data_IF_027862433727
#
_entry.id   IF_027862433727
#
_cell.length_a   1.000
_cell.length_b   1.000
_cell.length_c   1.000
_cell.angle_alpha   90.00
_cell.angle_beta   90.00
_cell.angle_gamma   90.00
#
_symmetry.space_group_name_H-M   'P 1'
#
loop_
_entity.id
_entity.type
_entity.pdbx_description
1 polymer ?
#
# COMPACT_ATOMS: atom_id res chain seq x y z
N UNK A 1 18.78 15.36 -23.69
CA UNK A 1 17.90 14.39 -23.45
C UNK A 1 18.00 13.71 -22.48
N UNK A 2 17.47 13.74 -21.52
CA UNK A 2 16.80 12.47 -20.50
C UNK A 2 16.21 11.54 -21.00
N UNK A 3 16.76 10.24 -20.81
CA UNK A 3 16.16 8.77 -20.89
C UNK A 3 14.97 8.85 -20.38
N UNK A 4 13.49 9.06 -21.75
CA UNK A 4 12.21 8.98 -20.97
C UNK A 4 12.17 7.42 -21.14
N UNK A 5 12.47 6.89 -19.38
CA UNK A 5 12.19 5.70 -20.06
C UNK A 5 11.56 4.96 -18.66
N UNK A 6 11.25 4.46 -18.07
CA UNK A 6 11.10 3.60 -16.30
C UNK A 6 12.26 3.14 -15.71
N UNK A 7 12.64 3.57 -14.84
CA UNK A 7 13.59 2.95 -14.02
C UNK A 7 13.26 1.35 -14.09
N UNK A 8 14.75 0.78 -13.42
CA UNK A 8 14.86 -0.48 -13.70
C UNK A 8 13.70 -1.35 -12.31
N UNK A 9 13.68 -0.64 -10.95
CA UNK A 9 12.65 -1.26 -10.06
C UNK A 9 11.42 -0.97 -10.62
N UNK A 10 10.94 0.25 -11.11
CA UNK A 10 9.30 0.19 -11.37
C UNK A 10 9.04 -1.28 -12.96
N UNK A 11 10.06 -1.05 -13.62
CA UNK A 11 10.11 -1.95 -14.99
C UNK A 11 9.89 -3.45 -14.29
N UNK A 12 10.91 -3.84 -13.49
CA UNK A 12 10.71 -5.28 -12.50
C UNK A 12 10.35 -5.57 -12.28
N UNK A 13 8.87 -4.78 -11.33
CA UNK A 13 7.71 -4.60 -10.98
C UNK A 13 6.42 -5.04 -11.66
N UNK A 14 6.33 -4.13 -12.72
CA UNK A 14 5.39 -4.38 -13.70
C UNK A 14 5.29 -5.63 -14.71
N UNK A 15 6.88 -6.12 -14.90
CA UNK A 15 7.18 -7.14 -15.41
C UNK A 15 6.71 -8.37 -14.70
N UNK A 16 6.45 -8.43 -13.29
CA UNK A 16 6.03 -9.18 -12.27
C UNK A 16 4.91 -9.43 -12.23
N UNK A 17 4.21 -8.40 -12.72
CA UNK A 17 2.48 -8.46 -12.86
C UNK A 17 2.02 -9.04 -14.02
N UNK A 18 3.18 -9.57 -15.28
CA UNK A 18 3.22 -10.01 -16.26
C UNK A 18 2.28 -8.73 -17.69
N UNK A 19 3.20 -7.93 -17.23
CA UNK A 19 2.59 -6.88 -18.19
C UNK A 19 3.41 -6.59 -19.09
N UNK A 20 3.11 -6.95 -20.69
CA UNK A 20 3.87 -6.23 -21.69
C UNK A 20 4.19 -4.76 -21.70
N UNK A 21 5.54 -4.37 -21.40
CA UNK A 21 6.37 -3.28 -21.26
C UNK A 21 6.17 -2.82 -23.06
N UNK A 22 6.21 -3.49 -24.39
CA UNK A 22 6.94 -3.32 -25.18
C UNK A 22 6.03 -2.39 -26.30
N UNK A 23 4.81 -2.43 -25.67
CA UNK A 23 3.46 -1.34 -26.31
C UNK A 23 2.89 -0.38 -24.96
N UNK A 24 3.17 -0.52 -23.76
CA UNK A 24 2.39 0.47 -22.57
C UNK A 24 3.57 1.24 -22.02
N UNK A 25 4.85 1.09 -22.52
CA UNK A 25 5.84 1.78 -21.32
C UNK A 25 5.95 3.45 -21.08
N UNK A 26 5.37 3.72 -22.58
CA UNK A 26 4.73 5.41 -22.25
C UNK A 26 3.45 5.55 -21.40
N UNK A 27 2.56 4.21 -21.61
CA UNK A 27 1.15 4.95 -20.54
C UNK A 27 1.81 4.56 -19.12
N UNK A 28 2.93 3.90 -18.67
CA UNK A 28 3.33 3.81 -17.47
C UNK A 28 4.42 4.72 -16.93
N UNK A 29 4.78 5.64 -17.88
CA UNK A 29 5.98 6.68 -17.44
C UNK A 29 4.68 7.82 -16.97
N UNK A 30 3.36 8.22 -17.62
CA UNK A 30 2.45 8.94 -16.87
C UNK A 30 2.16 8.68 -15.39
N UNK A 31 1.88 7.60 -15.22
CA UNK A 31 1.76 7.23 -13.75
C UNK A 31 2.49 6.14 -13.00
N UNK A 32 3.99 6.39 -13.82
CA UNK A 32 5.24 6.08 -12.56
C UNK A 32 5.41 6.69 -11.20
N UNK A 33 4.92 7.58 -10.71
CA UNK A 33 4.49 8.09 -9.33
C UNK A 33 3.59 6.89 -8.42
N UNK A 34 2.82 6.36 -9.38
CA UNK A 34 2.14 5.28 -8.84
C UNK A 34 2.28 4.09 -8.47
N UNK A 35 3.43 3.57 -9.85
CA UNK A 35 3.89 2.77 -9.16
C UNK A 35 4.42 2.48 -8.18
N UNK A 36 5.21 3.35 -8.11
CA UNK A 36 6.57 3.48 -7.34
C UNK A 36 6.28 3.64 -5.80
N UNK A 37 5.13 4.18 -5.29
CA UNK A 37 4.20 4.06 -4.30
C UNK A 37 3.82 2.95 -3.93
N UNK A 38 3.19 1.96 -4.54
CA UNK A 38 2.68 0.60 -4.16
C UNK A 38 4.26 -0.40 -4.22
N UNK A 39 5.33 0.08 -4.82
CA UNK A 39 6.29 -0.73 -4.38
C UNK A 39 7.37 -0.28 -3.80
N UNK A 40 6.75 0.43 -3.04
CA UNK A 40 7.55 1.08 -1.47
C UNK A 40 6.83 0.61 -0.64
N UNK A 41 5.27 0.28 -0.37
CA UNK A 41 4.41 -0.08 0.26
C UNK A 41 4.60 -1.37 0.20
N UNK A 42 4.47 -2.25 -0.40
CA UNK A 42 4.69 -4.09 -0.76
C UNK A 42 5.95 -4.42 -0.19
N UNK A 43 7.26 -3.54 -0.03
CA UNK A 43 8.43 -3.54 0.59
C UNK A 43 8.08 -3.32 2.18
N UNK A 44 7.33 -2.27 1.93
CA UNK A 44 7.44 -2.14 4.06
C UNK A 44 6.32 -2.82 4.40
N UNK A 45 5.46 -3.52 3.47
CA UNK A 45 4.09 -4.71 4.14
C UNK A 45 5.59 -6.46 4.41
N UNK A 46 5.99 -6.27 3.79
CA UNK A 46 6.88 -7.21 3.65
C UNK A 46 8.08 -7.22 4.76
N UNK A 47 8.85 -6.13 5.79
CA UNK A 47 9.21 -5.88 6.51
C UNK A 47 8.04 -5.74 7.59
N UNK A 48 7.25 -5.05 7.25
CA UNK A 48 5.96 -5.48 8.78
C UNK A 48 5.79 -7.11 8.82
N UNK A 49 5.65 -7.84 8.25
CA UNK A 49 5.53 -9.30 8.65
C UNK A 49 6.52 -10.08 9.01
N UNK A 50 8.02 -9.43 8.34
CA UNK A 50 8.86 -10.32 9.40
C UNK A 50 9.43 -9.56 10.46
N UNK A 51 8.91 -8.69 10.49
CA UNK A 51 8.71 -8.10 11.96
C UNK A 51 8.05 -8.97 13.22
N UNK A 52 6.87 -8.99 12.73
CA UNK A 52 5.78 -9.36 13.53
C UNK A 52 5.48 -10.55 13.70
N UNK A 53 6.46 -11.35 12.73
CA UNK A 53 6.77 -13.15 12.59
C UNK A 53 7.54 -13.14 14.08
N UNK A 54 8.79 -12.42 14.17
CA UNK A 54 9.67 -12.32 15.30
C UNK A 54 8.64 -12.03 16.30
N UNK A 55 7.62 -11.92 16.29
CA UNK A 55 7.03 -11.16 17.68
C UNK A 55 5.80 -12.20 18.16
N UNK A 56 6.04 -14.05 17.31
CA UNK A 56 4.75 -14.54 17.60
C UNK A 56 3.00 -14.09 17.08
N UNK A 57 3.37 -13.08 16.25
CA UNK A 57 1.84 -13.11 15.52
C UNK A 57 0.33 -12.97 16.17
N UNK A 58 -0.12 -11.76 17.20
CA UNK A 58 -1.00 -11.48 17.07
C UNK A 58 -1.83 -11.83 16.36
N UNK A 59 -3.31 -12.36 16.17
CA UNK A 59 -4.47 -12.52 15.54
C UNK A 59 -4.83 -11.00 14.94
N UNK A 60 -4.73 -10.35 15.41
CA UNK A 60 -5.19 -8.48 15.15
C UNK A 60 -4.26 -7.67 14.16
N UNK A 61 -2.77 -8.36 14.18
CA UNK A 61 -1.89 -8.07 13.33
C UNK A 61 -2.16 -8.81 11.91
N UNK A 62 -2.85 -10.41 11.98
CA UNK A 62 -2.54 -10.65 11.09
C UNK A 62 -3.75 -10.84 9.95
N UNK A 63 -4.72 -10.01 10.70
CA UNK A 63 -6.02 -9.32 9.82
C UNK A 63 -5.61 -8.02 9.23
N UNK A 64 -4.97 -7.45 9.70
CA UNK A 64 -4.75 -6.30 9.15
C UNK A 64 -3.28 -6.18 7.78
N UNK A 65 -2.87 -7.30 8.51
CA UNK A 65 -1.71 -7.54 7.35
C UNK A 65 -2.54 -8.38 5.76
N UNK A 66 -3.35 -9.07 6.36
CA UNK A 66 -4.19 -9.57 5.31
C UNK A 66 -5.28 -8.71 4.23
N UNK A 67 -6.00 -7.89 5.38
CA UNK A 67 -6.87 -6.89 4.53
C UNK A 67 -5.71 -5.79 3.71
N UNK A 68 -4.55 -5.66 4.28
CA UNK A 68 -3.51 -4.98 2.76
C UNK A 68 -2.98 -5.51 2.23
N UNK A 69 -2.83 -6.65 2.09
CA UNK A 69 -2.60 -7.67 1.04
C UNK A 69 -3.49 -7.42 0.07
N UNK A 70 -5.12 -7.64 0.34
CA UNK A 70 -6.05 -7.37 -0.31
C UNK A 70 -6.10 -6.48 -1.41
N UNK A 71 -5.83 -5.20 -0.59
CA UNK A 71 -5.90 -4.34 -1.55
C UNK A 71 -4.66 -3.48 -2.08
N UNK A 72 -3.64 -3.80 -1.93
CA UNK A 72 -2.08 -4.19 -2.79
C UNK A 72 -2.82 -5.54 -4.04
N UNK A 73 -3.02 -6.36 -4.11
CA UNK A 73 -3.70 -7.38 -4.86
C UNK A 73 -4.91 -6.37 -5.71
N UNK A 74 -5.65 -5.99 -5.08
CA UNK A 74 -6.28 -5.50 -6.25
C UNK A 74 -6.46 -4.13 -6.88
N UNK A 75 -5.17 -3.47 -6.72
CA UNK A 75 -4.22 -2.40 -6.85
C UNK A 75 -3.35 -3.20 -8.18
N UNK A 76 -2.89 -3.87 -8.23
CA UNK A 76 -2.12 -5.31 -8.97
C UNK A 76 -2.98 -5.64 -10.14
N UNK A 77 -4.23 -5.71 -9.94
CA UNK A 77 -5.07 -6.06 -10.96
C UNK A 77 -5.81 -5.38 -12.07
N UNK A 78 -5.94 -4.41 -11.36
CA UNK A 78 -6.12 -2.72 -11.78
C UNK A 78 -5.30 -2.37 -12.70
N UNK A 79 -3.63 -2.21 -12.30
CA UNK A 79 -2.90 -1.81 -13.63
C UNK A 79 -2.57 -3.13 -14.74
N UNK A 80 -2.62 -4.12 -14.30
CA UNK A 80 -3.25 -5.29 -15.31
C UNK A 80 -4.25 -4.92 -16.36
N UNK A 81 -5.67 -4.70 -15.62
CA UNK A 81 -6.60 -4.49 -16.32
C UNK A 81 -6.33 -3.21 -17.19
N UNK A 82 -5.87 -2.60 -16.60
CA UNK A 82 -5.23 -1.24 -17.39
C UNK A 82 -4.57 -1.30 -19.09
N UNK A 83 -3.47 -2.24 -18.37
CA UNK A 83 -2.48 -2.72 -19.82
C UNK A 83 -3.30 -3.52 -20.44
N UNK A 84 -4.54 -3.76 -20.32
CA UNK A 84 -5.00 -4.37 -21.59
C UNK A 84 -5.91 -4.03 -22.10
N UNK A 85 -6.45 -2.48 -21.69
CA UNK A 85 -7.32 -1.59 -22.36
C UNK A 85 -8.70 -2.16 -21.78
N UNK A 86 -8.88 -2.65 -20.82
CA UNK A 86 -9.94 -3.16 -20.34
C UNK A 86 -10.51 -2.32 -18.78
N UNK A 87 -9.64 -0.94 -18.53
CA UNK A 87 -10.40 0.09 -17.99
C UNK A 87 -9.85 1.42 -18.70
N UNK A 88 -10.30 2.39 -18.64
CA UNK A 88 -9.68 4.06 -18.69
C UNK A 88 -8.76 4.02 -17.86
N UNK A 89 -8.29 4.85 -18.08
CA UNK A 89 -7.52 5.57 -17.23
C UNK A 89 -7.89 6.93 -16.03
N UNK A 90 -8.99 7.59 -16.26
CA UNK A 90 -10.28 7.66 -14.81
C UNK A 90 -10.50 6.46 -14.09
N UNK A 91 -11.08 5.38 -14.52
CA UNK A 91 -11.34 4.53 -14.02
C UNK A 91 -9.86 3.85 -13.35
N UNK A 92 -8.85 3.51 -13.79
CA UNK A 92 -7.75 3.51 -12.51
C UNK A 92 -7.14 4.28 -11.73
N UNK A 93 -7.58 5.57 -11.99
CA UNK A 93 -7.70 6.83 -10.95
C UNK A 93 -8.32 6.37 -9.72
N UNK A 94 -9.75 6.32 -10.10
CA UNK A 94 -10.58 6.19 -9.42
C UNK A 94 -10.83 5.32 -8.14
N UNK A 95 -10.19 4.15 -9.11
CA UNK A 95 -10.11 2.81 -7.99
C UNK A 95 -9.33 2.91 -7.26
N UNK A 96 -8.05 3.71 -7.62
CA UNK A 96 -6.80 3.90 -6.69
C UNK A 96 -6.85 4.90 -5.05
N UNK A 97 -8.01 5.61 -6.03
CA UNK A 97 -8.16 6.58 -4.77
C UNK A 97 -9.13 6.49 -4.08
N UNK A 98 -10.01 5.13 -4.00
CA UNK A 98 -10.93 3.75 -3.34
C UNK A 98 -10.12 3.56 -2.32
N UNK A 99 -8.91 2.53 -3.11
CA UNK A 99 -7.72 1.77 -2.32
C UNK A 99 -7.22 2.50 -1.29
N UNK A 100 -6.78 4.17 -1.57
CA UNK A 100 -6.52 4.91 -0.80
C UNK A 100 -6.88 5.26 0.45
N UNK A 101 -7.97 5.99 0.27
CA UNK A 101 -9.48 5.88 1.28
C UNK A 101 -9.25 4.10 2.01
N UNK A 102 -9.50 3.58 1.73
CA UNK A 102 -9.70 2.41 2.41
C UNK A 102 -8.35 1.71 3.32
N UNK A 103 -7.27 2.11 2.99
CA UNK A 103 -5.94 2.39 3.25
C UNK A 103 -5.66 2.90 4.68
N UNK A 104 -6.25 4.52 4.26
CA UNK A 104 -6.07 5.45 5.57
C UNK A 104 -6.99 5.05 7.05
N UNK A 105 -8.28 4.13 6.15
CA UNK A 105 -9.46 4.00 7.90
C UNK A 105 -8.21 2.76 8.23
N UNK A 106 -8.49 1.29 7.52
CA UNK A 106 -6.99 0.36 8.21
C UNK A 106 -5.70 1.08 9.35
N UNK A 107 -5.36 2.06 8.52
CA UNK A 107 -4.83 2.86 9.86
C UNK A 107 -4.72 3.80 10.94
N UNK A 108 -5.76 4.08 11.25
CA UNK A 108 -6.74 4.76 12.01
C UNK A 108 -7.56 3.13 13.51
N UNK A 109 -7.82 1.81 12.80
CA UNK A 109 -7.93 0.86 13.14
C UNK A 109 -7.18 0.00 13.90
N UNK A 110 -6.08 0.31 13.85
CA UNK A 110 -4.68 0.09 14.66
C UNK A 110 -4.85 -0.21 16.48
N UNK A 111 -5.70 0.78 16.40
CA UNK A 111 -6.12 1.40 17.79
C UNK A 111 -6.90 0.14 18.71
N UNK A 112 -8.14 -0.21 17.74
CA UNK A 112 -9.51 -0.54 18.25
C UNK A 112 -9.26 -2.72 18.59
N UNK A 113 -8.11 -3.07 18.11
CA UNK A 113 -7.95 -4.60 18.29
C UNK A 113 -7.60 -5.20 19.66
N UNK A 114 -6.77 -4.60 20.70
CA UNK A 114 -6.29 -5.23 21.54
C UNK A 114 -7.46 -5.26 22.97
N UNK A 115 -8.72 -4.63 22.62
CA UNK A 115 -9.48 -4.72 23.96
C UNK A 115 -10.05 -6.01 24.65
N UNK A 116 -10.26 -6.57 23.32
CA UNK A 116 -11.50 -7.58 23.31
C UNK A 116 -11.01 -9.12 24.56
N UNK A 117 -9.45 -8.83 24.84
CA UNK A 117 -9.07 -9.97 25.40
C UNK A 117 -7.76 -10.03 26.70
N UNK A 118 -8.72 -9.47 27.45
CA UNK A 118 -8.03 -9.58 28.62
C UNK A 118 -6.74 -10.34 29.31
N UNK A 119 -6.02 -9.29 29.71
CA UNK A 119 -4.12 -10.11 29.81
C UNK A 119 -3.94 -9.77 31.44
N UNK A 120 -3.11 -10.14 31.86
CA UNK A 120 -2.50 -9.60 33.12
C UNK A 120 -1.50 -8.40 32.72
N UNK A 121 -1.46 -7.57 33.90
CA UNK A 121 -0.70 -6.09 33.33
C UNK A 121 0.56 -6.28 33.36
N UNK A 122 1.64 -7.49 33.68
CA UNK A 122 2.77 -7.68 32.89
C UNK A 122 2.85 -7.70 31.67
N UNK A 123 1.98 -8.63 30.99
CA UNK A 123 1.73 -8.77 29.40
C UNK A 123 1.32 -7.84 28.98
N UNK A 124 0.28 -7.06 29.71
CA UNK A 124 -0.27 -5.62 28.88
C UNK A 124 0.94 -4.90 28.94
N UNK A 125 2.00 -4.60 29.39
CA UNK A 125 2.87 -3.83 29.56
C UNK A 125 4.08 -3.78 28.61
N UNK A 126 4.17 -5.35 28.44
CA UNK A 126 5.13 -5.67 27.24
C UNK A 126 4.03 -5.55 25.32
N UNK A 127 3.03 -5.75 26.04
CA UNK A 127 2.24 -5.34 24.95
C UNK A 127 2.15 -4.31 24.46
N UNK A 128 1.71 -3.15 25.61
CA UNK A 128 1.80 -1.79 25.12
C UNK A 128 2.96 -1.16 24.43
N UNK A 129 4.17 -1.94 24.76
CA UNK A 129 5.83 -1.06 24.75
C UNK A 129 5.33 -1.79 23.00
N UNK A 130 4.89 -3.47 23.15
CA UNK A 130 5.44 -3.33 21.64
C UNK A 130 4.01 -2.72 20.73
N UNK A 131 2.82 -2.49 21.13
CA UNK A 131 2.14 -1.87 20.43
C UNK A 131 2.28 -0.19 19.99
N UNK A 132 3.00 0.43 21.17
CA UNK A 132 3.66 2.27 21.23
C UNK A 132 4.99 1.71 20.27
N UNK A 133 5.65 0.88 19.85
CA UNK A 133 6.81 0.66 19.09
C UNK A 133 5.76 0.33 17.71
N UNK A 134 5.24 -0.91 17.13
CA UNK A 134 4.16 -1.05 16.34
C UNK A 134 3.97 0.22 15.56
N UNK A 135 2.97 1.46 16.79
CA UNK A 135 2.63 2.35 16.38
C UNK A 135 3.32 3.49 16.16
N UNK A 136 4.37 4.18 16.14
CA UNK A 136 5.71 5.06 15.81
C UNK A 136 5.84 4.51 14.27
N UNK A 137 6.28 3.10 14.16
CA UNK A 137 6.30 2.68 12.72
C UNK A 137 5.28 2.74 11.86
N UNK A 138 3.97 2.38 12.36
CA UNK A 138 2.66 2.49 11.15
C UNK A 138 2.33 4.19 11.21
N UNK A 139 2.96 4.63 12.26
CA UNK A 139 2.26 6.15 11.79
C UNK A 139 2.90 6.91 11.13
N UNK A 140 4.51 6.50 11.05
CA UNK A 140 5.80 7.48 10.46
C UNK A 140 5.19 6.94 8.57
N UNK A 141 4.23 5.50 8.80
CA UNK A 141 4.58 4.97 6.62
C UNK A 141 3.17 5.02 6.62
N UNK A 142 1.92 5.45 7.70
CA UNK A 142 0.59 5.49 7.18
C UNK A 142 0.97 7.35 6.81
N UNK A 143 1.27 8.33 7.19
CA UNK A 143 1.80 9.70 6.93
C UNK A 143 2.48 9.51 5.65
N UNK A 144 3.22 8.76 5.02
CA UNK A 144 3.74 8.51 3.72
C UNK A 144 2.89 8.29 2.40
N UNK A 145 1.81 7.25 2.88
CA UNK A 145 0.28 6.67 2.33
C UNK A 145 -0.89 8.07 2.23
N UNK A 146 -1.08 8.73 3.61
CA UNK A 146 -1.58 9.87 3.69
C UNK A 146 -1.35 10.69 2.12
N UNK A 147 -0.07 11.06 2.31
CA UNK A 147 0.64 12.21 1.50
C UNK A 147 0.26 11.57 0.13
N UNK A 148 0.56 10.43 -0.46
CA UNK A 148 0.16 9.91 -1.71
C UNK A 148 -1.29 9.99 -2.30
N UNK A 149 -2.23 9.93 -1.12
CA UNK A 149 -3.63 9.72 -1.54
C UNK A 149 -4.08 10.88 -2.04
N UNK A 150 -3.87 12.20 -0.74
CA UNK A 150 -3.76 13.79 -0.76
C UNK A 150 -3.00 13.95 -2.05
N UNK A 151 -2.33 13.35 -3.12
CA UNK A 151 -1.47 13.82 -3.64
C UNK A 151 -2.35 13.52 -5.02
N UNK A 152 -2.79 12.18 -4.64
CA UNK A 152 -3.69 11.67 -5.96
C UNK A 152 -4.91 12.26 -6.19
N UNK A 153 -5.75 12.62 -5.20
CA UNK A 153 -6.72 13.59 -5.30
C UNK A 153 -6.56 15.09 -6.00
N UNK A 154 -5.48 15.82 -5.43
CA UNK A 154 -5.47 16.63 -6.02
C UNK A 154 -4.76 16.96 -7.32
N UNK A 155 -4.07 15.64 -7.62
CA UNK A 155 -4.13 15.12 -9.31
C UNK A 155 -5.34 15.04 -10.17
N UNK A 156 -6.09 14.63 -9.40
CA UNK A 156 -7.74 14.83 -9.77
C UNK A 156 -8.66 15.96 -10.18
N UNK A 157 -8.39 16.41 -9.00
CA UNK A 157 -9.32 17.99 -9.37
C UNK A 157 -8.45 19.14 -10.57
N UNK A 158 -7.22 18.81 -10.64
CA UNK A 158 -6.68 19.57 -11.84
C UNK A 158 -7.36 18.73 -13.85
N UNK A 159 -8.29 18.04 -13.46
CA UNK A 159 -8.89 17.10 -14.76
C UNK A 159 -10.41 17.48 -14.67
N UNK A 160 -11.19 19.01 -13.91
CA UNK A 160 -12.23 18.69 -14.19
C UNK A 160 -11.92 20.46 -15.24
#
# INVERSE_FOLDING_TARGET
MKIIGLDRKTRDYLESLNIDLTYNEERFIAINALIKANIAFKTKLENFKQFIDCLSADRCFSLWIWETEELLAQSEETLRHFSQDYISEDSLIETHYKLAEKMCELTERVYEGHWEYGVSSAVDRQFDDLTELCRRIWSKENKAWVKLAKAWKSCNSRVI
#
